data_IF_544112996817
#
_entry.id   IF_544112996817
#
_cell.length_a   1.000
_cell.length_b   1.000
_cell.length_c   1.000
_cell.angle_alpha   90.00
_cell.angle_beta   90.00
_cell.angle_gamma   90.00
#
_symmetry.space_group_name_H-M   'P 1'
#
loop_
_entity.id
_entity.type
_entity.pdbx_description
1 polymer ?
#
# COMPACT_ATOMS: atom_id res chain seq x y z
N UNK A 1 -14.49 54.90 -61.98
CA UNK A 1 -15.71 54.11 -61.31
C UNK A 1 -15.01 53.88 -59.62
N UNK A 2 -15.40 54.94 -58.54
CA UNK A 2 -14.59 54.19 -57.44
C UNK A 2 -16.21 52.73 -56.92
N UNK A 3 -15.13 52.04 -55.89
CA UNK A 3 -16.34 51.09 -54.93
C UNK A 3 -15.03 51.42 -53.66
N UNK A 4 -14.76 51.82 -52.59
CA UNK A 4 -14.31 51.37 -51.65
C UNK A 4 -15.58 51.16 -50.51
N UNK A 5 -15.11 49.42 -50.04
CA UNK A 5 -15.52 49.18 -49.21
C UNK A 5 -15.59 49.18 -48.06
N UNK A 6 -15.55 49.74 -46.89
CA UNK A 6 -15.28 49.90 -45.93
C UNK A 6 -15.47 49.06 -44.50
N UNK A 7 -14.62 48.03 -43.69
CA UNK A 7 -14.87 47.49 -42.64
C UNK A 7 -13.97 47.98 -41.46
N UNK A 8 -15.58 48.06 -40.18
CA UNK A 8 -14.68 48.35 -38.89
C UNK A 8 -14.14 47.76 -38.02
N UNK A 9 -13.35 48.26 -37.31
CA UNK A 9 -13.01 48.03 -35.50
C UNK A 9 -13.15 46.20 -35.57
N UNK A 10 -12.22 45.50 -35.25
CA UNK A 10 -12.12 44.69 -34.28
C UNK A 10 -11.77 45.18 -33.04
N UNK A 11 -12.74 44.82 -32.20
CA UNK A 11 -12.60 45.13 -30.80
C UNK A 11 -11.58 44.05 -30.00
N UNK A 12 -10.55 44.69 -29.05
CA UNK A 12 -9.82 43.78 -28.25
C UNK A 12 -11.13 43.13 -27.04
N UNK A 13 -11.32 42.10 -27.05
CA UNK A 13 -11.72 41.70 -26.24
C UNK A 13 -10.64 40.50 -24.96
N UNK A 14 -10.24 41.17 -24.20
CA UNK A 14 -9.70 40.40 -23.21
C UNK A 14 -10.36 39.24 -22.35
N UNK A 15 -10.09 37.77 -23.19
CA UNK A 15 -10.86 36.93 -21.81
C UNK A 15 -10.06 36.83 -21.07
N UNK A 16 -10.10 37.29 -19.74
CA UNK A 16 -9.81 36.99 -18.77
C UNK A 16 -10.57 35.95 -18.25
N UNK A 17 -10.03 34.71 -18.00
CA UNK A 17 -10.64 33.57 -17.11
C UNK A 17 -10.62 33.83 -16.16
N UNK A 18 -11.82 33.60 -15.73
CA UNK A 18 -11.88 33.67 -13.93
C UNK A 18 -11.16 32.68 -13.50
N UNK A 19 -10.54 32.82 -12.55
CA UNK A 19 -9.71 32.01 -11.65
C UNK A 19 -10.46 31.40 -10.55
N UNK A 20 -11.14 30.02 -10.90
CA UNK A 20 -12.06 29.26 -10.33
C UNK A 20 -11.29 28.79 -9.12
N UNK A 21 -11.31 29.60 -7.98
CA UNK A 21 -10.72 29.40 -6.95
C UNK A 21 -11.29 27.59 -6.42
N UNK A 22 -10.42 27.32 -6.32
CA UNK A 22 -10.94 25.95 -6.31
C UNK A 22 -11.48 25.53 -5.26
N UNK A 23 -12.57 25.08 -5.11
CA UNK A 23 -13.46 24.73 -4.52
C UNK A 23 -13.34 23.56 -3.93
N UNK A 24 -12.62 22.82 -2.66
CA UNK A 24 -12.07 21.62 -2.13
C UNK A 24 -13.35 20.59 -2.16
N UNK A 25 -12.61 20.08 -4.03
CA UNK A 25 -13.39 18.89 -4.44
C UNK A 25 -13.54 17.65 -3.89
N UNK A 26 -14.29 17.53 -3.74
CA UNK A 26 -14.61 15.58 -2.86
C UNK A 26 -14.33 14.85 -3.27
N UNK A 27 -12.65 13.85 -3.27
CA UNK A 27 -12.10 13.56 -3.97
C UNK A 27 -13.34 12.62 -4.29
N UNK A 28 -13.35 11.85 -5.31
CA UNK A 28 -14.93 11.01 -5.69
C UNK A 28 -13.93 9.69 -5.41
N UNK A 29 -14.49 8.74 -4.47
CA UNK A 29 -13.73 7.71 -3.80
C UNK A 29 -13.37 6.26 -4.62
N UNK A 30 -13.94 6.63 -6.12
CA UNK A 30 -12.55 5.68 -7.17
C UNK A 30 -11.77 6.54 -7.36
N UNK A 31 -11.08 7.39 -7.20
CA UNK A 31 -9.73 7.98 -7.76
C UNK A 31 -9.04 8.04 -6.15
N UNK A 32 -9.67 7.74 -5.10
CA UNK A 32 -9.39 7.86 -3.28
C UNK A 32 -7.99 6.16 -3.88
N UNK A 33 -9.62 5.07 -4.17
CA UNK A 33 -9.59 3.68 -4.90
C UNK A 33 -8.09 3.50 -5.46
N UNK A 34 -8.21 4.15 -7.34
CA UNK A 34 -6.72 3.92 -7.65
C UNK A 34 -5.57 4.81 -7.67
N UNK A 35 -5.67 5.60 -6.30
CA UNK A 35 -4.39 6.48 -5.84
C UNK A 35 -3.68 5.09 -5.07
N UNK A 36 -4.55 4.73 -3.80
CA UNK A 36 -4.69 3.80 -3.11
C UNK A 36 -3.65 2.06 -3.88
N UNK A 37 -4.41 1.72 -4.61
CA UNK A 37 -3.88 1.03 -5.73
C UNK A 37 -2.98 1.50 -5.76
N UNK A 38 -2.23 2.43 -7.24
CA UNK A 38 -1.15 2.68 -7.30
C UNK A 38 0.46 3.45 -5.92
N UNK A 39 -0.38 3.36 -5.24
CA UNK A 39 0.79 3.66 -3.67
C UNK A 39 1.24 2.17 -2.90
N UNK A 40 0.36 1.08 -3.24
CA UNK A 40 0.29 -0.44 -2.70
C UNK A 40 0.84 -0.96 -3.85
N UNK A 41 0.77 -0.48 -5.38
CA UNK A 41 0.98 -1.65 -6.43
C UNK A 41 2.10 -1.34 -6.89
N UNK A 42 2.93 -0.39 -6.69
CA UNK A 42 4.57 0.10 -7.43
C UNK A 42 5.26 -1.15 -6.74
N UNK A 43 6.66 -1.10 -7.98
CA UNK A 43 7.86 -1.74 -7.12
C UNK A 43 8.14 -1.22 -5.55
N UNK A 44 7.40 0.07 -5.53
CA UNK A 44 7.63 0.80 -4.13
C UNK A 44 6.39 1.03 -3.52
N UNK A 45 5.80 -0.37 -3.36
CA UNK A 45 4.06 -0.26 -2.77
C UNK A 45 4.46 -0.25 -1.33
N UNK A 46 4.08 0.85 -0.58
CA UNK A 46 3.96 0.99 0.60
C UNK A 46 2.63 0.73 1.17
N UNK A 47 2.98 -0.25 2.31
CA UNK A 47 1.82 -0.32 3.24
C UNK A 47 0.89 0.90 3.74
N UNK A 48 -0.12 1.64 3.34
CA UNK A 48 -0.13 3.08 4.31
C UNK A 48 -1.70 3.22 4.13
N UNK A 49 -1.94 3.62 4.95
CA UNK A 49 -3.34 4.23 5.52
C UNK A 49 -4.51 4.75 4.80
N UNK A 50 -5.70 4.21 4.99
CA UNK A 50 -6.89 5.37 4.36
C UNK A 50 -6.33 6.89 4.40
N UNK A 51 -6.05 7.01 5.59
CA UNK A 51 -5.59 8.50 5.65
C UNK A 51 -4.72 9.23 4.89
N UNK A 52 -3.51 8.51 5.43
CA UNK A 52 -2.05 8.81 4.34
C UNK A 52 -2.40 8.52 2.64
N UNK A 53 -3.27 8.08 2.48
CA UNK A 53 -4.20 8.06 0.96
C UNK A 53 -4.88 9.07 0.42
N UNK A 54 -5.60 9.34 1.67
CA UNK A 54 -6.65 10.77 1.42
C UNK A 54 -5.57 11.92 1.53
N UNK A 55 -4.53 12.24 2.02
CA UNK A 55 -3.45 13.26 2.20
C UNK A 55 -2.89 13.43 1.25
N UNK A 56 -2.41 12.04 0.33
CA UNK A 56 -1.41 12.01 -1.25
C UNK A 56 -2.67 12.49 -2.09
N UNK A 57 -3.60 12.04 -2.31
CA UNK A 57 -4.84 12.27 -3.10
C UNK A 57 -5.04 13.36 -3.06
N UNK A 58 -5.29 14.52 -1.93
CA UNK A 58 -5.08 15.86 -1.79
C UNK A 58 -4.20 16.52 -2.35
N UNK A 59 -3.29 16.34 -2.26
CA UNK A 59 -1.86 17.03 -2.50
C UNK A 59 -1.47 16.50 -4.22
N UNK A 60 -1.79 15.53 -4.84
CA UNK A 60 -2.18 15.36 -6.15
C UNK A 60 -2.77 15.76 -6.76
N UNK A 61 -4.29 16.02 -6.58
CA UNK A 61 -5.04 16.98 -7.55
C UNK A 61 -5.11 18.47 -7.10
N UNK A 62 -4.21 18.82 -6.20
CA UNK A 62 -4.04 20.00 -6.45
C UNK A 62 -2.74 20.42 -7.09
N UNK A 63 -2.12 20.03 -8.40
CA UNK A 63 -1.14 20.18 -8.81
C UNK A 63 -1.94 20.02 -9.84
N UNK A 64 -1.41 21.10 -11.09
CA UNK A 64 -1.49 21.00 -13.01
C UNK A 64 -1.31 19.59 -13.09
N UNK A 65 -2.21 18.91 -13.81
CA UNK A 65 -2.61 17.66 -14.67
C UNK A 65 -3.12 16.39 -13.65
N UNK A 66 -2.67 16.84 -12.27
CA UNK A 66 -2.70 15.44 -11.25
C UNK A 66 -4.17 14.39 -11.09
N UNK A 67 -5.41 15.11 -11.41
CA UNK A 67 -6.51 14.06 -11.60
C UNK A 67 -6.63 12.97 -12.57
N UNK A 68 -5.79 13.72 -13.95
CA UNK A 68 -5.84 12.92 -14.91
C UNK A 68 -4.87 11.68 -14.93
N UNK A 69 -3.86 12.01 -13.96
CA UNK A 69 -3.21 10.87 -13.87
C UNK A 69 -3.63 9.83 -12.87
N UNK A 70 -4.67 10.27 -11.65
CA UNK A 70 -4.97 9.58 -11.08
C UNK A 70 -6.23 8.60 -11.65
N UNK A 71 -6.96 9.50 -12.94
CA UNK A 71 -8.16 8.60 -13.68
C UNK A 71 -7.24 7.64 -14.46
N UNK A 72 -6.07 7.42 -14.44
CA UNK A 72 -5.61 6.82 -15.59
C UNK A 72 -5.01 5.38 -14.64
N UNK A 73 -5.07 5.70 -13.57
CA UNK A 73 -4.48 4.60 -12.64
C UNK A 73 -5.60 3.87 -11.80
N UNK A 74 -7.33 4.33 -12.40
CA UNK A 74 -8.44 3.27 -12.43
C UNK A 74 -8.74 2.52 -13.42
N UNK A 75 -7.80 2.92 -14.73
CA UNK A 75 -7.98 1.80 -15.96
C UNK A 75 -7.18 0.80 -15.97
N UNK A 76 -5.99 0.21 -15.30
CA UNK A 76 -5.41 -0.49 -14.72
C UNK A 76 -5.63 -1.65 -13.58
N UNK A 77 -6.86 -1.64 -13.43
CA UNK A 77 -7.40 -2.30 -12.21
C UNK A 77 -7.72 -3.57 -12.43
N UNK A 78 -6.46 -4.73 -12.09
CA UNK A 78 -6.15 -6.21 -12.67
C UNK A 78 -5.21 -6.57 -11.27
N UNK A 79 -4.80 -6.30 -10.16
CA UNK A 79 -4.40 -7.33 -9.03
C UNK A 79 -4.71 -7.46 -7.45
N UNK A 80 -5.09 -8.18 -7.01
CA UNK A 80 -5.70 -8.47 -5.77
C UNK A 80 -4.53 -7.86 -4.75
N UNK A 81 -3.09 -7.77 -4.94
CA UNK A 81 -2.33 -7.64 -3.95
C UNK A 81 -2.73 -6.08 -3.50
N UNK A 82 -3.72 -5.01 -3.76
CA UNK A 82 -3.60 -4.20 -3.28
C UNK A 82 -5.04 -3.57 -2.01
N UNK A 83 -4.63 -3.79 -1.25
CA UNK A 83 -5.77 -3.36 -0.06
C UNK A 83 -5.33 -2.43 0.87
N UNK A 84 -6.11 -1.40 0.71
CA UNK A 84 -6.14 -0.24 1.56
C UNK A 84 -6.40 -0.87 3.01
N UNK A 85 -5.54 -0.52 4.09
CA UNK A 85 -5.90 -0.81 5.83
C UNK A 85 -6.52 0.22 6.12
N UNK A 86 -7.15 -0.05 7.31
CA UNK A 86 -7.89 0.47 8.31
C UNK A 86 -6.95 1.03 9.14
N UNK A 87 -6.51 0.03 9.57
CA UNK A 87 -5.59 0.48 11.08
C UNK A 87 -4.17 -0.30 11.17
N UNK A 88 -3.31 0.57 11.71
CA UNK A 88 -1.61 -0.12 11.69
C UNK A 88 -1.43 0.13 13.22
N UNK A 89 -0.30 -0.82 13.65
CA UNK A 89 0.29 -0.71 14.83
C UNK A 89 1.50 -1.35 14.57
N UNK A 90 2.62 -1.08 15.76
CA UNK A 90 4.02 -1.37 15.62
C UNK A 90 4.31 -2.71 16.06
N UNK A 91 5.11 -3.35 14.98
CA UNK A 91 5.27 -4.30 15.42
C UNK A 91 6.56 -4.80 15.59
N UNK A 92 7.07 -5.91 16.05
CA UNK A 92 8.57 -6.19 16.33
C UNK A 92 8.72 -8.40 15.98
N UNK A 93 9.69 -8.21 15.83
CA UNK A 93 9.85 -9.87 15.60
C UNK A 93 11.46 -10.34 16.19
N UNK A 94 11.20 -11.53 15.65
CA UNK A 94 12.31 -12.48 15.13
C UNK A 94 12.37 -13.40 14.24
N UNK A 95 13.33 -13.67 13.26
CA UNK A 95 13.18 -14.81 12.20
C UNK A 95 14.43 -15.88 12.66
N UNK A 96 13.94 -17.23 12.34
CA UNK A 96 15.03 -18.19 12.54
C UNK A 96 15.18 -19.02 11.65
N UNK A 97 16.26 -18.52 9.94
CA UNK A 97 16.10 -19.40 9.03
C UNK A 97 17.39 -20.45 9.45
N UNK A 98 16.72 -22.06 9.31
CA UNK A 98 17.81 -22.84 9.19
C UNK A 98 18.13 -23.60 7.71
N UNK A 99 18.93 -24.20 7.56
CA UNK A 99 19.00 -25.00 6.21
C UNK A 99 17.61 -25.60 5.62
N UNK A 100 16.89 -25.73 6.27
CA UNK A 100 15.81 -26.95 5.97
C UNK A 100 14.72 -26.27 6.86
N UNK A 101 14.50 -25.47 7.44
CA UNK A 101 13.64 -25.13 8.36
C UNK A 101 13.51 -23.10 8.55
N UNK A 102 12.17 -22.83 8.31
CA UNK A 102 12.05 -21.45 8.95
C UNK A 102 10.88 -21.08 9.96
N UNK A 103 11.26 -20.46 11.21
CA UNK A 103 10.43 -20.03 11.82
C UNK A 103 9.98 -18.46 12.14
N UNK A 104 9.69 -17.69 12.25
CA UNK A 104 9.00 -16.47 12.55
C UNK A 104 8.28 -16.33 13.94
N UNK A 105 8.50 -15.55 14.56
CA UNK A 105 7.60 -15.42 15.76
C UNK A 105 7.51 -13.44 15.90
N UNK A 106 6.63 -13.05 15.58
CA UNK A 106 6.28 -11.39 15.51
C UNK A 106 5.05 -11.29 16.75
N UNK A 107 5.49 -10.11 17.24
CA UNK A 107 4.46 -9.23 18.27
C UNK A 107 4.31 -7.76 17.63
N UNK A 108 3.13 -7.52 18.41
CA UNK A 108 2.13 -6.39 18.53
C UNK A 108 1.99 -5.50 19.79
N UNK A 109 3.06 -5.67 20.82
CA UNK A 109 2.37 -5.29 22.17
C UNK A 109 1.12 -4.22 22.35
N UNK A 110 1.57 -3.24 21.60
CA UNK A 110 -0.32 -2.57 21.70
C UNK A 110 -1.54 -3.11 21.55
N UNK A 111 -1.58 -4.25 20.52
CA UNK A 111 -2.44 -5.26 20.32
C UNK A 111 -2.64 -6.50 21.34
N UNK A 112 -1.61 -6.70 22.50
CA UNK A 112 -1.40 -7.74 23.29
C UNK A 112 -1.68 -9.62 22.42
N UNK A 113 -1.49 -8.86 21.02
CA UNK A 113 -1.20 -9.77 19.99
C UNK A 113 0.48 -10.68 19.75
N UNK A 114 0.55 -11.72 19.19
CA UNK A 114 1.65 -12.67 18.92
C UNK A 114 1.24 -13.56 18.07
N UNK A 115 2.09 -13.77 17.09
CA UNK A 115 2.21 -14.55 15.93
C UNK A 115 3.23 -15.81 15.90
N UNK A 116 3.43 -16.42 15.26
CA UNK A 116 4.19 -17.29 15.35
C UNK A 116 3.88 -18.22 14.24
N UNK A 117 4.98 -18.90 12.98
CA UNK A 117 4.75 -19.37 12.18
C UNK A 117 5.90 -20.38 11.77
N UNK A 118 5.69 -21.80 11.25
CA UNK A 118 7.26 -21.92 10.62
C UNK A 118 6.56 -22.62 9.07
N UNK A 119 7.88 -23.38 8.54
CA UNK A 119 7.76 -23.89 7.01
C UNK A 119 8.84 -24.58 7.05
N UNK A 120 8.82 -25.37 6.01
CA UNK A 120 9.73 -26.59 5.29
C UNK A 120 10.82 -25.57 4.61
N UNK A 121 11.71 -25.42 3.86
CA UNK A 121 12.65 -25.25 2.77
C UNK A 121 13.86 -25.53 2.52
N UNK A 122 14.28 -25.24 1.22
CA UNK A 122 15.82 -24.50 1.39
C UNK A 122 16.30 -23.51 1.74
N UNK A 123 17.24 -22.96 1.96
CA UNK A 123 17.39 -21.61 2.82
C UNK A 123 19.43 -21.50 3.28
N UNK A 124 18.95 -19.99 3.42
CA UNK A 124 20.82 -19.86 3.51
C UNK A 124 20.60 -19.60 5.03
N UNK A 125 21.05 -20.18 6.06
CA UNK A 125 21.10 -19.79 7.51
C UNK A 125 20.94 -18.61 7.61
N UNK A 126 20.21 -17.76 8.45
CA UNK A 126 20.15 -16.76 9.01
C UNK A 126 19.29 -16.59 10.57
N UNK A 127 19.82 -15.64 11.22
CA UNK A 127 18.79 -15.32 12.41
C UNK A 127 18.98 -14.09 12.81
N UNK A 128 17.99 -13.56 12.86
CA UNK A 128 18.00 -12.52 13.60
C UNK A 128 16.94 -11.29 14.26
N UNK A 129 16.82 -10.58 14.63
CA UNK A 129 15.68 -9.66 14.93
C UNK A 129 14.67 -8.93 13.52
N UNK A 130 13.82 -8.55 13.70
CA UNK A 130 12.60 -7.66 12.92
C UNK A 130 12.40 -6.66 13.99
N UNK A 131 12.92 -5.59 13.73
CA UNK A 131 12.84 -4.52 14.65
C UNK A 131 12.13 -3.20 13.65
N UNK A 132 11.26 -2.77 14.36
CA UNK A 132 10.64 -1.57 13.72
C UNK A 132 9.41 -1.79 12.29
N UNK A 133 9.01 -2.46 13.00
CA UNK A 133 7.94 -3.09 11.65
C UNK A 133 6.61 -2.51 12.19
N UNK A 134 5.38 -2.21 11.28
CA UNK A 134 4.35 -2.12 11.21
C UNK A 134 3.26 -3.49 10.44
N UNK A 135 2.80 -4.04 11.86
CA UNK A 135 1.04 -4.45 11.06
C UNK A 135 0.05 -3.42 10.96
N UNK A 136 -0.56 -3.97 9.38
CA UNK A 136 -1.57 -3.45 9.02
C UNK A 136 -2.96 -4.41 9.06
N UNK A 137 -4.11 -3.99 9.58
CA UNK A 137 -5.02 -4.83 9.21
C UNK A 137 -6.19 -4.16 9.22
N UNK A 138 -7.74 -4.37 8.91
CA UNK A 138 -8.64 -3.66 8.85
C UNK A 138 -9.64 -4.00 9.99
N UNK A 139 -9.67 -4.93 10.59
CA UNK A 139 -10.93 -5.44 11.56
C UNK A 139 -9.75 -6.15 13.34
N UNK A 140 -10.34 -6.09 14.20
CA UNK A 140 -9.32 -6.32 14.93
C UNK A 140 -10.23 -7.83 15.40
N UNK A 141 -11.45 -7.83 15.35
CA UNK A 141 -12.17 -9.22 15.65
C UNK A 141 -11.72 -10.49 14.48
N UNK A 142 -11.04 -9.96 13.51
CA UNK A 142 -9.98 -11.20 12.03
C UNK A 142 -8.86 -11.54 12.87
N UNK A 143 -8.33 -10.85 14.09
CA UNK A 143 -7.00 -10.95 14.48
C UNK A 143 -7.16 -11.82 15.67
N UNK A 144 -8.35 -12.34 16.23
CA UNK A 144 -8.51 -13.38 17.30
C UNK A 144 -7.34 -14.38 17.21
N UNK A 145 -7.24 -14.95 18.61
CA UNK A 145 -6.47 -16.36 18.84
C UNK A 145 -6.51 -17.78 18.13
N UNK A 146 -5.93 -18.21 16.81
CA UNK A 146 -6.49 -19.28 16.57
C UNK A 146 -5.54 -19.41 15.39
N UNK A 147 -5.52 -20.91 14.69
CA UNK A 147 -4.57 -21.30 13.13
C UNK A 147 -4.61 -19.72 12.26
N UNK A 148 -3.97 -19.84 11.85
CA UNK A 148 -3.55 -18.68 10.34
C UNK A 148 -2.50 -19.49 9.42
N UNK A 149 -2.36 -18.74 8.10
CA UNK A 149 -1.60 -19.04 7.43
C UNK A 149 -0.80 -17.90 6.76
N UNK A 150 0.65 -18.19 6.97
CA UNK A 150 1.52 -16.41 6.46
C UNK A 150 2.32 -16.94 5.20
N UNK A 151 2.14 -15.59 4.17
CA UNK A 151 3.03 -15.57 3.19
C UNK A 151 4.09 -14.63 3.45
N UNK A 152 5.12 -15.40 3.20
CA UNK A 152 6.50 -14.17 3.26
C UNK A 152 6.80 -13.91 2.00
N UNK A 153 7.50 -12.54 1.81
CA UNK A 153 8.47 -12.55 0.42
C UNK A 153 9.12 -11.35 1.02
N UNK A 154 10.20 -10.94 0.10
CA UNK A 154 11.18 -9.91 -0.01
C UNK A 154 10.90 -9.09 -1.31
N UNK A 155 10.83 -7.68 -1.07
CA UNK A 155 10.77 -7.13 -2.62
C UNK A 155 12.31 -5.85 -2.11
N UNK A 156 13.00 -6.06 -2.91
CA UNK A 156 14.53 -5.01 -2.20
C UNK A 156 14.50 -5.56 -1.15
N UNK A 157 15.43 -4.44 -0.17
CA UNK A 157 15.50 -4.47 1.03
C UNK A 157 14.20 -4.66 2.31
N UNK A 158 12.80 -4.42 1.30
CA UNK A 158 11.96 -5.06 2.83
C UNK A 158 10.90 -5.93 2.59
N UNK A 159 10.89 -6.59 4.00
CA UNK A 159 10.15 -8.02 4.44
C UNK A 159 8.98 -7.97 4.33
N UNK A 160 7.91 -8.91 3.80
CA UNK A 160 6.77 -8.32 3.89
C UNK A 160 6.04 -9.71 4.42
N UNK A 161 5.35 -9.71 5.75
CA UNK A 161 4.37 -11.12 6.17
C UNK A 161 2.93 -10.95 5.87
N UNK A 162 2.25 -11.31 4.49
CA UNK A 162 0.67 -11.42 4.58
C UNK A 162 -0.33 -12.71 5.09
N UNK A 163 -1.27 -12.44 6.72
CA UNK A 163 -1.40 -13.22 6.99
C UNK A 163 -2.99 -13.35 6.63
N UNK A 164 -3.29 -15.17 6.34
CA UNK A 164 -4.61 -15.24 6.08
C UNK A 164 -5.34 -16.25 6.75
N UNK A 165 -6.30 -16.17 6.60
CA UNK A 165 -7.29 -16.65 7.62
C UNK A 165 -8.44 -17.39 7.14
N UNK A 166 -8.46 -18.95 6.57
CA UNK A 166 -9.16 -20.02 5.65
C UNK A 166 -9.40 -19.67 4.65
N UNK A 167 -7.75 -18.56 3.69
CA UNK A 167 -7.89 -18.12 2.24
C UNK A 167 -8.10 -16.74 2.29
N UNK A 168 -8.63 -16.12 3.39
CA UNK A 168 -8.99 -14.72 3.47
C UNK A 168 -7.86 -14.04 4.26
N UNK A 169 -7.45 -12.74 3.30
CA UNK A 169 -6.02 -11.53 3.44
C UNK A 169 -6.87 -11.01 4.49
N UNK A 170 -5.99 -10.84 5.64
CA UNK A 170 -6.61 -10.33 6.81
C UNK A 170 -5.91 -8.92 7.59
N UNK A 171 -4.65 -9.71 7.50
CA UNK A 171 -3.32 -8.47 7.86
C UNK A 171 -1.80 -8.11 7.29
N UNK A 172 -1.19 -7.73 7.15
CA UNK A 172 0.00 -7.90 6.95
C UNK A 172 1.49 -6.97 7.32
N UNK A 173 2.15 -7.64 7.45
CA UNK A 173 3.09 -7.25 8.49
C UNK A 173 4.40 -6.69 7.31
N UNK A 174 4.97 -5.44 7.27
CA UNK A 174 5.68 -4.92 6.74
C UNK A 174 7.13 -4.72 7.51
N UNK A 175 8.36 -5.01 7.29
CA UNK A 175 9.41 -4.18 8.01
C UNK A 175 10.87 -3.79 6.76
N UNK A 176 11.25 -2.53 7.19
CA UNK A 176 11.60 -2.16 5.91
C UNK A 176 13.30 -2.27 6.31
N UNK A 177 14.28 -2.34 5.25
CA UNK A 177 15.55 -2.71 5.29
C UNK A 177 16.02 -3.60 6.16
N UNK A 178 15.69 -4.89 5.47
CA UNK A 178 15.92 -6.50 6.26
C UNK A 178 17.73 -6.18 5.98
N UNK A 179 18.02 -6.86 6.63
CA UNK A 179 20.15 -7.14 7.00
C UNK A 179 19.91 -8.70 6.28
N UNK A 180 19.15 -9.76 5.39
CA UNK A 180 19.44 -10.74 5.41
C UNK A 180 19.03 -10.95 3.83
N UNK A 181 19.39 -12.25 3.38
CA UNK A 181 18.97 -12.50 1.88
C UNK A 181 17.33 -13.25 2.44
N UNK A 182 16.85 -13.42 1.36
CA UNK A 182 15.80 -13.96 1.02
C UNK A 182 15.17 -14.57 -0.18
N UNK A 183 15.29 -16.33 -0.31
CA UNK A 183 14.97 -16.65 -1.75
C UNK A 183 14.09 -16.13 -2.11
N UNK A 184 13.62 -15.72 -3.84
CA UNK A 184 13.11 -14.85 -4.57
C UNK A 184 11.66 -15.33 -4.76
N UNK A 185 10.54 -14.94 -4.35
CA UNK A 185 9.32 -15.74 -4.49
C UNK A 185 8.59 -15.77 -3.47
N UNK A 186 7.59 -16.24 -2.91
CA UNK A 186 6.76 -16.50 -1.71
C UNK A 186 6.84 -17.72 -1.23
N UNK A 187 6.57 -17.90 0.35
CA UNK A 187 7.11 -18.96 1.30
C UNK A 187 5.74 -19.19 2.27
N UNK A 188 5.02 -19.78 1.83
CA UNK A 188 3.71 -20.20 2.58
C UNK A 188 4.26 -21.11 4.30
N UNK A 189 3.91 -20.21 4.98
CA UNK A 189 4.12 -21.10 6.40
C UNK A 189 2.69 -20.63 7.04
N UNK A 190 2.55 -22.32 7.92
CA UNK A 190 1.60 -22.44 8.70
C UNK A 190 1.84 -22.65 10.28
N UNK A 191 1.30 -21.59 10.79
CA UNK A 191 1.25 -20.90 12.30
C UNK A 191 -0.40 -20.48 12.98
N UNK A 192 -0.04 -19.75 13.91
CA UNK A 192 -0.98 -19.50 14.98
C UNK A 192 -0.83 -17.52 15.34
N UNK A 193 -1.93 -17.63 15.73
CA UNK A 193 -2.49 -15.47 16.24
C UNK A 193 -2.17 -16.53 17.58
N UNK A 194 -1.85 -15.71 18.67
CA UNK A 194 -2.24 -15.71 19.62
C UNK A 194 -1.91 -14.92 20.89
#
# INVERSE_FOLDING_TARGET
MASTLAFPQQQQQQQALPIQSVSSSNIDNSLLSALATYVTTGSHARSTTEQEIQELASAVVAKPGGRAHLESLIQFDSCPDHQVWKNQANASGKINITKTNLTIALEVATLELSFSASGAGFYVPWSGSLNAGTLYYNEFSQLTPGNATFKLWVKGLDFYVSIYRNQVYIGNFFYPNIGFVFPPGTIDLNGTIA
#
